data_IF_425768550763
#
_entry.id   IF_425768550763
#
_cell.length_a   1.000
_cell.length_b   1.000
_cell.length_c   1.000
_cell.angle_alpha   90.00
_cell.angle_beta   90.00
_cell.angle_gamma   90.00
#
_symmetry.space_group_name_H-M   'P 1'
#
loop_
_entity.id
_entity.type
_entity.pdbx_description
1 polymer ?
#
# COMPACT_ATOMS: atom_id res chain seq x y z
N UNK A 1 4.80 -10.88 -13.06
CA UNK A 1 5.75 -10.31 -12.51
C UNK A 1 6.89 -10.47 -12.85
N UNK A 2 7.34 -11.69 -12.71
CA UNK A 2 8.51 -11.69 -13.70
C UNK A 2 8.60 -11.27 -15.36
N UNK A 3 7.76 -12.28 -16.01
CA UNK A 3 7.55 -11.81 -17.62
C UNK A 3 7.50 -10.29 -17.45
N UNK A 4 7.21 -9.07 -16.70
CA UNK A 4 6.76 -8.04 -17.13
C UNK A 4 7.74 -7.46 -16.75
N UNK A 5 8.56 -7.88 -16.34
CA UNK A 5 10.46 -6.45 -15.67
C UNK A 5 11.32 -7.24 -16.92
N UNK A 6 11.47 -8.60 -17.37
CA UNK A 6 12.36 -9.07 -18.56
C UNK A 6 11.55 -8.34 -19.98
N UNK A 7 10.32 -8.46 -20.07
CA UNK A 7 9.71 -7.54 -21.12
C UNK A 7 9.74 -6.03 -21.13
N UNK A 8 10.05 -5.87 -19.93
CA UNK A 8 10.97 -4.11 -20.27
C UNK A 8 9.58 -3.12 -19.42
N UNK A 9 8.41 -3.78 -19.58
CA UNK A 9 7.46 -3.20 -18.84
C UNK A 9 7.79 -2.17 -17.66
N UNK A 10 7.63 -0.84 -17.53
CA UNK A 10 7.96 0.40 -16.33
C UNK A 10 6.54 0.50 -15.82
N UNK A 11 7.03 -0.03 -14.20
CA UNK A 11 5.52 1.09 -13.75
C UNK A 11 5.73 2.37 -13.21
N UNK A 12 4.28 2.96 -14.20
CA UNK A 12 4.65 4.41 -13.77
C UNK A 12 3.40 4.94 -12.35
N UNK A 13 3.98 6.13 -11.88
CA UNK A 13 3.35 6.45 -11.30
C UNK A 13 1.57 6.69 -11.31
N UNK A 14 0.50 5.96 -10.42
CA UNK A 14 -0.99 6.11 -11.04
C UNK A 14 -1.62 7.49 -10.53
N UNK A 15 -1.59 8.15 -11.83
CA UNK A 15 -2.48 9.59 -11.48
C UNK A 15 -2.87 10.02 -13.32
N UNK A 16 -3.29 11.38 -12.97
CA UNK A 16 -3.53 11.91 -14.10
C UNK A 16 -2.72 12.06 -15.56
N UNK A 17 -1.72 12.28 -15.01
CA UNK A 17 -0.57 12.30 -15.81
C UNK A 17 -0.19 11.26 -16.54
N UNK A 18 -0.19 10.31 -16.17
CA UNK A 18 0.46 9.00 -16.68
C UNK A 18 -0.82 7.98 -17.57
N UNK A 19 -2.31 8.18 -17.15
CA UNK A 19 -3.05 7.68 -17.47
C UNK A 19 -3.50 8.64 -18.91
N UNK A 20 -3.97 8.35 -19.68
CA UNK A 20 -4.81 8.90 -21.09
C UNK A 20 -6.13 8.66 -20.80
N UNK A 21 -6.80 10.32 -21.11
CA UNK A 21 -8.05 10.80 -20.55
C UNK A 21 -9.29 9.76 -20.78
N UNK A 22 -9.19 9.26 -21.66
CA UNK A 22 -10.14 7.82 -22.49
C UNK A 22 -10.22 6.77 -21.24
N UNK A 23 -9.18 6.32 -20.90
CA UNK A 23 -9.28 5.33 -19.55
C UNK A 23 -9.88 6.14 -18.26
N UNK A 24 -9.79 7.60 -17.83
CA UNK A 24 -9.83 8.34 -16.89
C UNK A 24 -11.94 7.97 -16.45
N UNK A 25 -12.56 8.04 -17.77
CA UNK A 25 -13.89 8.38 -17.91
C UNK A 25 -14.49 6.34 -17.35
N UNK A 26 -13.78 5.27 -17.16
CA UNK A 26 -14.28 4.40 -16.89
C UNK A 26 -15.38 4.28 -15.69
N UNK A 27 -16.57 4.84 -15.89
CA UNK A 27 -17.56 4.40 -15.08
C UNK A 27 -17.47 3.21 -14.52
N UNK A 28 -17.63 3.25 -13.08
CA UNK A 28 -17.71 1.65 -12.99
C UNK A 28 -18.73 0.79 -13.50
N UNK A 29 -18.57 0.25 -14.33
CA UNK A 29 -19.59 -0.88 -15.05
C UNK A 29 -20.21 -1.78 -14.26
N UNK A 30 -20.97 -0.75 -14.02
CA UNK A 30 -22.57 -1.78 -13.33
C UNK A 30 -23.05 -2.76 -14.05
N UNK A 31 -22.02 -3.77 -13.75
CA UNK A 31 -22.40 -4.94 -13.91
C UNK A 31 -23.11 -5.53 -13.49
N UNK A 32 -25.23 -4.60 -13.77
CA UNK A 32 -26.35 -5.51 -12.96
C UNK A 32 -25.97 -6.99 -13.02
N UNK A 33 -25.73 -7.57 -11.84
CA UNK A 33 -26.31 -8.78 -11.71
C UNK A 33 -28.15 -8.34 -11.53
N UNK A 34 -28.63 -8.37 -12.45
CA UNK A 34 -30.49 -8.66 -12.44
C UNK A 34 -30.58 -10.10 -11.78
N UNK A 35 -30.33 -9.97 -10.81
CA UNK A 35 -31.11 -10.84 -9.67
C UNK A 35 -31.93 -10.68 -9.05
N UNK A 36 -33.51 -10.46 -10.33
CA UNK A 36 -34.86 -9.91 -9.28
C UNK A 36 -35.34 -11.39 -9.10
N UNK A 37 -35.88 -11.13 -7.55
CA UNK A 37 -37.32 -11.51 -7.48
C UNK A 37 -36.91 -11.64 -5.48
N UNK A 38 -38.47 -10.39 -5.29
CA UNK A 38 -39.22 -11.06 -4.03
C UNK A 38 -39.94 -9.80 -4.22
N UNK A 39 -41.50 -9.09 -4.24
CA UNK A 39 -41.70 -8.52 -3.72
C UNK A 39 -42.13 -8.68 -2.03
N UNK A 40 -42.18 -7.55 -1.12
CA UNK A 40 -43.13 -7.57 0.18
C UNK A 40 -42.80 -6.18 0.43
N UNK A 41 -44.26 -5.25 0.84
CA UNK A 41 -44.71 -3.61 0.97
C UNK A 41 -43.95 -3.84 2.48
N UNK A 42 -42.83 -3.04 2.92
CA UNK A 42 -41.77 -2.74 3.77
C UNK A 42 -40.93 -1.81 3.91
N UNK A 43 -41.75 -0.16 4.10
CA UNK A 43 -40.70 0.95 4.26
C UNK A 43 -39.63 0.52 4.78
N UNK A 44 -38.63 0.66 4.93
CA UNK A 44 -37.10 0.39 5.52
C UNK A 44 -36.55 1.16 4.39
N UNK A 45 -36.39 1.72 4.22
CA UNK A 45 -35.01 2.62 3.41
C UNK A 45 -33.61 2.02 3.91
N UNK A 46 -33.06 0.91 3.51
CA UNK A 46 -32.13 0.31 4.25
C UNK A 46 -31.05 1.16 3.25
N UNK A 47 -30.15 2.22 4.15
CA UNK A 47 -29.32 3.00 3.59
C UNK A 47 -28.34 2.30 4.05
N UNK A 48 -28.15 1.83 2.23
CA UNK A 48 -26.70 1.50 2.04
C UNK A 48 -25.50 2.75 2.30
N UNK A 49 -24.90 2.09 3.46
CA UNK A 49 -23.84 3.19 3.98
C UNK A 49 -22.24 2.82 2.48
N UNK A 50 -22.99 3.55 1.43
CA UNK A 50 -22.28 4.02 0.34
C UNK A 50 -21.11 4.89 1.05
N UNK A 51 -19.88 4.98 1.98
CA UNK A 51 -19.60 6.00 2.28
C UNK A 51 -19.45 6.90 0.88
N UNK A 52 -20.28 8.43 1.55
CA UNK A 52 -20.20 9.46 1.21
C UNK A 52 -18.59 10.01 0.83
N UNK A 53 -18.60 10.39 -0.57
CA UNK A 53 -16.99 11.03 -0.83
C UNK A 53 -16.52 12.12 -0.18
N UNK A 54 -15.97 12.03 1.28
CA UNK A 54 -15.97 13.23 2.45
C UNK A 54 -14.68 14.24 1.42
N UNK A 55 -15.28 15.20 1.19
CA UNK A 55 -14.36 16.39 1.10
C UNK A 55 -13.20 17.03 1.67
N UNK A 56 -12.29 15.71 1.70
CA UNK A 56 -11.24 16.23 2.17
C UNK A 56 -9.88 15.59 1.76
N UNK A 57 -10.50 14.18 1.28
CA UNK A 57 -9.31 13.71 0.17
C UNK A 57 -9.90 12.21 -0.55
N UNK A 58 -10.99 12.33 -1.07
CA UNK A 58 -11.97 11.23 -1.31
C UNK A 58 -11.87 11.22 -2.79
N UNK A 59 -11.67 11.79 -3.61
CA UNK A 59 -11.29 11.78 -5.21
C UNK A 59 -11.07 10.12 -5.55
N UNK A 60 -11.75 9.69 -6.54
CA UNK A 60 -11.34 8.65 -7.51
C UNK A 60 -9.46 9.06 -7.71
N UNK A 61 -9.12 7.48 -7.41
CA UNK A 61 -7.72 8.06 -7.50
C UNK A 61 -7.00 7.98 -8.05
N UNK A 62 -7.44 8.13 -10.08
CA UNK A 62 -7.22 8.15 -11.00
C UNK A 62 -7.28 10.31 -11.30
N UNK A 63 -7.80 10.91 -10.49
CA UNK A 63 -7.64 12.50 -10.07
C UNK A 63 -6.52 12.70 -9.60
N UNK A 64 -5.89 12.61 -8.68
CA UNK A 64 -4.80 12.56 -8.21
C UNK A 64 -3.77 13.33 -9.45
N UNK A 65 -2.55 14.10 -8.89
CA UNK A 65 -1.90 14.57 -9.68
C UNK A 65 -0.54 14.47 -8.60
N UNK A 66 0.42 14.25 -9.37
CA UNK A 66 1.62 14.39 -8.23
C UNK A 66 2.77 15.17 -8.86
N UNK A 67 3.61 15.67 -8.13
CA UNK A 67 4.84 16.66 -8.32
C UNK A 67 5.64 16.27 -9.81
N UNK A 68 5.82 16.88 -10.84
CA UNK A 68 6.94 16.61 -11.89
C UNK A 68 8.35 15.91 -11.14
N UNK A 69 8.75 16.47 -9.95
CA UNK A 69 9.77 15.97 -9.49
C UNK A 69 9.61 14.37 -8.94
N UNK A 70 8.95 14.23 -8.14
CA UNK A 70 8.40 12.85 -7.69
C UNK A 70 7.89 11.73 -8.99
N UNK A 71 7.90 12.38 -10.10
CA UNK A 71 7.85 11.38 -11.46
C UNK A 71 9.59 11.00 -12.29
N UNK A 72 9.98 12.22 -11.97
CA UNK A 72 11.70 12.13 -12.54
C UNK A 72 12.28 11.63 -11.51
N UNK A 73 11.90 11.34 -9.68
CA UNK A 73 12.85 10.82 -8.84
C UNK A 73 12.23 9.13 -8.89
N UNK A 74 11.24 8.84 -9.51
CA UNK A 74 10.67 7.26 -9.90
C UNK A 74 11.39 6.97 -10.96
N UNK A 75 11.40 7.42 -11.86
CA UNK A 75 11.42 7.14 -13.08
C UNK A 75 13.78 6.87 -12.97
N UNK A 76 14.02 7.78 -12.24
CA UNK A 76 15.77 7.25 -11.45
C UNK A 76 15.34 6.29 -11.34
N UNK A 77 15.44 5.86 -9.89
CA UNK A 77 14.76 4.79 -9.50
C UNK A 77 14.12 3.05 -10.26
N UNK A 78 13.68 3.66 -10.89
CA UNK A 78 13.28 2.47 -12.00
C UNK A 78 13.79 2.20 -13.20
N UNK A 79 15.34 2.77 -13.53
CA UNK A 79 16.26 2.34 -14.37
C UNK A 79 16.37 0.96 -14.39
N UNK A 80 16.25 0.41 -15.73
CA UNK A 80 16.46 -1.54 -15.90
C UNK A 80 17.70 -1.46 -15.75
N UNK A 81 18.70 -0.69 -16.23
CA UNK A 81 20.16 -1.19 -16.27
C UNK A 81 20.47 0.06 -14.72
N UNK A 82 21.06 -0.94 -13.75
CA UNK A 82 21.32 -0.63 -12.66
C UNK A 82 22.52 0.39 -12.71
N UNK A 83 23.45 0.35 -13.56
CA UNK A 83 24.64 1.05 -13.18
C UNK A 83 24.43 2.54 -13.76
N UNK A 84 22.67 2.64 -14.38
CA UNK A 84 22.04 3.84 -14.76
C UNK A 84 21.41 4.12 -13.17
N UNK A 85 21.22 3.56 -12.12
CA UNK A 85 20.51 3.65 -11.33
C UNK A 85 21.51 4.68 -10.04
N UNK A 86 20.86 6.42 -9.64
CA UNK A 86 21.72 6.65 -8.86
C UNK A 86 22.27 5.80 -7.22
N UNK A 87 23.03 6.46 -6.46
CA UNK A 87 23.10 5.90 -5.22
C UNK A 87 22.26 6.02 -4.62
N UNK A 88 22.00 5.90 -2.98
CA UNK A 88 21.08 6.12 -2.06
C UNK A 88 21.66 8.04 -1.93
N UNK A 89 22.91 8.09 -1.23
CA UNK A 89 23.25 9.34 -0.97
C UNK A 89 23.33 10.25 -2.20
N UNK A 90 23.57 9.95 -3.43
CA UNK A 90 22.93 10.89 -4.50
C UNK A 90 21.90 11.72 -5.08
N UNK A 91 20.93 10.45 -4.50
CA UNK A 91 19.33 10.05 -4.05
C UNK A 91 18.66 11.61 -3.23
N UNK A 92 19.06 11.41 -2.18
CA UNK A 92 18.64 12.32 -1.50
C UNK A 92 19.09 13.66 -1.39
N UNK A 93 20.11 14.10 -2.62
CA UNK A 93 19.90 15.11 -3.14
C UNK A 93 18.98 15.78 -4.24
N UNK A 94 17.86 14.53 -4.73
CA UNK A 94 17.31 15.45 -5.54
C UNK A 94 16.13 15.94 -5.12
N UNK A 95 15.68 17.29 -6.14
CA UNK A 95 14.67 17.89 -5.97
C UNK A 95 13.46 17.74 -5.02
N UNK A 96 13.06 16.60 -5.51
CA UNK A 96 12.14 15.65 -4.56
C UNK A 96 12.21 15.79 -3.27
N UNK A 97 13.13 16.15 -2.69
CA UNK A 97 13.35 16.40 -1.23
C UNK A 97 13.22 17.51 -0.35
N UNK A 98 13.67 18.72 -1.53
CA UNK A 98 13.20 20.04 -1.15
C UNK A 98 12.50 20.56 -0.49
N UNK A 99 11.53 19.82 -1.23
CA UNK A 99 10.40 20.50 -0.10
C UNK A 99 9.87 19.79 1.33
N UNK A 100 10.99 18.82 1.68
CA UNK A 100 10.92 18.83 3.16
C UNK A 100 11.09 19.75 4.03
N UNK A 101 10.72 20.69 4.77
CA UNK A 101 10.88 21.66 5.68
C UNK A 101 10.93 21.89 7.00
N UNK A 102 10.37 20.81 7.31
CA UNK A 102 10.29 20.26 9.04
C UNK A 102 10.83 19.13 9.20
N UNK A 103 10.83 18.68 10.58
CA UNK A 103 11.27 17.13 10.92
C UNK A 103 10.50 16.40 10.67
N UNK A 104 10.83 15.19 10.41
CA UNK A 104 9.42 14.08 10.22
C UNK A 104 8.66 13.49 11.02
N UNK A 105 9.44 14.05 12.61
CA UNK A 105 8.93 13.48 14.11
C UNK A 105 7.44 14.76 13.83
N UNK A 106 7.80 15.53 13.12
CA UNK A 106 6.96 17.10 13.11
C UNK A 106 5.79 17.01 12.32
N UNK A 107 6.03 16.88 11.05
CA UNK A 107 5.00 16.72 9.84
C UNK A 107 4.71 15.05 9.23
N UNK A 108 4.94 14.21 9.35
CA UNK A 108 4.45 13.15 9.40
C UNK A 108 2.93 12.51 10.06
N UNK A 109 2.88 12.88 11.18
CA UNK A 109 1.77 11.98 11.97
C UNK A 109 0.33 13.23 11.74
N UNK A 110 0.48 14.18 11.26
CA UNK A 110 -0.44 15.14 10.67
C UNK A 110 -0.82 14.64 8.65
N UNK A 111 0.20 14.18 8.00
CA UNK A 111 0.44 13.70 6.79
C UNK A 111 -0.41 12.15 6.64
N UNK A 112 -0.40 11.54 7.97
CA UNK A 112 -0.84 10.51 8.01
C UNK A 112 -2.51 10.18 8.45
N UNK A 113 -3.02 11.14 8.79
CA UNK A 113 -4.49 11.07 8.86
C UNK A 113 -4.74 10.45 7.97
N UNK A 114 -6.18 9.89 8.35
CA UNK A 114 -6.73 9.05 9.79
C UNK A 114 -6.39 8.46 10.24
N UNK A 115 -5.00 8.04 10.00
CA UNK A 115 -4.17 6.51 10.65
C UNK A 115 -3.53 7.20 11.92
N UNK A 116 -3.76 6.19 12.52
CA UNK A 116 -3.45 6.81 14.24
C UNK A 116 -2.20 5.63 14.71
N UNK A 117 -0.92 5.54 15.10
CA UNK A 117 -0.01 4.86 15.79
C UNK A 117 -0.85 4.19 17.08
N UNK A 118 -0.74 2.35 16.89
CA UNK A 118 -0.79 1.54 17.74
C UNK A 118 0.12 1.44 19.04
N UNK A 119 0.02 2.47 20.16
CA UNK A 119 0.60 3.07 20.88
C UNK A 119 0.67 2.13 22.73
N UNK A 120 -0.34 1.45 22.57
CA UNK A 120 -1.22 0.71 23.81
C UNK A 120 -0.09 -1.12 23.64
N UNK A 121 0.73 -1.29 24.69
CA UNK A 121 1.21 -2.78 24.64
C UNK A 121 0.73 -3.50 25.99
N UNK A 122 -0.25 -2.89 26.57
CA UNK A 122 -0.58 -3.45 27.62
C UNK A 122 -1.41 -4.65 27.59
N UNK A 123 -0.68 -5.68 27.16
CA UNK A 123 -1.58 -7.06 27.07
C UNK A 123 -0.97 -8.46 26.77
N UNK A 124 0.46 -7.98 27.24
CA UNK A 124 1.26 -9.40 27.78
C UNK A 124 2.42 -8.88 29.04
N UNK A 125 1.18 -9.02 30.30
CA UNK A 125 1.67 -9.12 31.40
C UNK A 125 2.95 -10.53 30.87
N UNK A 126 4.12 -10.92 31.25
CA UNK A 126 5.20 -11.59 31.69
C UNK A 126 4.65 -12.45 32.72
N UNK A 127 3.31 -12.83 32.85
CA UNK A 127 3.38 -14.29 33.62
C UNK A 127 3.06 -15.18 33.23
N UNK A 128 4.35 -16.20 33.08
CA UNK A 128 4.52 -17.49 32.76
C UNK A 128 4.75 -18.18 31.48
N UNK A 129 5.25 -17.64 30.93
CA UNK A 129 6.10 -18.04 29.14
C UNK A 129 7.14 -18.36 29.18
N UNK A 130 8.24 -18.10 30.08
CA UNK A 130 9.55 -19.66 30.05
C UNK A 130 9.45 -20.78 30.13
N UNK A 131 7.98 -21.14 30.77
CA UNK A 131 8.01 -22.37 30.64
C UNK A 131 8.10 -23.08 29.89
N UNK A 132 7.07 -22.18 28.45
CA UNK A 132 6.86 -22.59 26.85
C UNK A 132 8.18 -22.62 26.30
N UNK A 133 8.97 -21.72 26.40
CA UNK A 133 9.81 -21.54 25.30
C UNK A 133 10.83 -22.65 25.62
N UNK A 134 11.33 -23.33 26.83
CA UNK A 134 12.15 -24.32 27.15
C UNK A 134 11.71 -25.48 26.81
N UNK A 135 10.41 -25.69 26.73
CA UNK A 135 9.17 -26.99 26.36
C UNK A 135 9.53 -27.35 24.63
N UNK A 136 9.29 -25.79 24.37
CA UNK A 136 9.16 -25.79 22.22
C UNK A 136 11.12 -26.07 22.46
N UNK A 137 11.95 -25.80 22.66
CA UNK A 137 13.68 -25.88 22.66
C UNK A 137 13.28 -27.62 22.82
N UNK A 138 13.06 -28.53 23.87
CA UNK A 138 13.46 -29.68 23.53
C UNK A 138 12.75 -30.21 23.34
N UNK A 139 11.74 -30.08 22.73
CA UNK A 139 10.81 -31.00 21.45
C UNK A 139 11.52 -30.49 20.12
N UNK A 140 12.38 -29.27 19.73
CA UNK A 140 12.92 -29.32 18.72
C UNK A 140 14.28 -30.05 18.24
N UNK A 141 14.67 -30.31 19.92
CA UNK A 141 16.33 -30.70 19.80
C UNK A 141 16.13 -32.78 19.64
N UNK A 142 14.84 -33.16 19.84
CA UNK A 142 14.51 -34.65 18.89
C UNK A 142 14.46 -34.41 17.91
N UNK A 143 14.10 -33.85 16.92
CA UNK A 143 14.16 -34.38 15.95
C UNK A 143 14.94 -34.32 15.26
N UNK A 144 15.47 -35.29 14.70
CA UNK A 144 16.14 -35.87 14.15
C UNK A 144 16.29 -35.45 12.67
N UNK A 145 16.63 -35.12 11.89
CA UNK A 145 16.12 -34.83 10.22
C UNK A 145 17.15 -35.59 9.22
N UNK A 146 16.62 -36.62 8.45
CA UNK A 146 17.47 -37.77 8.12
C UNK A 146 18.28 -36.77 6.82
N UNK A 147 19.71 -37.39 6.25
CA UNK A 147 19.95 -36.95 5.61
C UNK A 147 19.51 -37.32 4.17
N UNK A 148 18.83 -35.86 3.25
CA UNK A 148 18.81 -36.33 1.67
C UNK A 148 19.74 -37.15 1.07
N UNK A 149 19.59 -37.99 0.84
CA UNK A 149 20.16 -38.94 -0.41
C UNK A 149 19.81 -37.89 -1.67
N UNK A 150 21.01 -37.25 -2.56
CA UNK A 150 20.80 -36.86 -3.38
C UNK A 150 21.57 -37.47 -4.98
#
# INVERSE_FOLDING_TARGET
MLLEKLNGTVPCLLDTTTIPPEELSMTPSRSGADSGICEGPGAGSVRHSNGEPSSSSGGHPYNRTFSPHFHAFVELCLQRDPEKRPSATTLTGHPFFKQIKRRPSEALPELLRPVTPITNFEGTQPQDSNSGLASLESGLSHLEVDDWDF
#
